data_IF_748538376904
#
_entry.id   IF_748538376904
#
_cell.length_a   1.000
_cell.length_b   1.000
_cell.length_c   1.000
_cell.angle_alpha   90.00
_cell.angle_beta   90.00
_cell.angle_gamma   90.00
#
_symmetry.space_group_name_H-M   'P 1'
#
loop_
_entity.id
_entity.type
_entity.pdbx_description
1 polymer ?
#
# COMPACT_ATOMS: atom_id res chain seq x y z
N UNK A 1 -20.02 -13.84 26.81
CA UNK A 1 -19.07 -13.82 27.28
C UNK A 1 -18.23 -14.60 25.93
N UNK A 2 -17.78 -14.06 25.08
CA UNK A 2 -16.57 -13.47 24.92
C UNK A 2 -15.32 -13.85 24.61
N UNK A 3 -14.84 -14.07 23.14
CA UNK A 3 -13.47 -14.55 22.91
C UNK A 3 -13.17 -13.95 21.57
N UNK A 4 -12.13 -13.25 21.88
CA UNK A 4 -11.37 -13.14 21.17
C UNK A 4 -11.18 -12.93 19.61
N UNK A 5 -10.89 -11.30 19.33
CA UNK A 5 -10.71 -10.71 18.06
C UNK A 5 -9.90 -12.13 16.94
N UNK A 6 -10.97 -12.03 15.82
CA UNK A 6 -10.35 -12.58 14.76
C UNK A 6 -8.68 -12.01 13.71
N UNK A 7 -7.67 -12.39 14.35
CA UNK A 7 -6.41 -12.90 13.70
C UNK A 7 -6.62 -12.07 12.31
N UNK A 8 -6.05 -11.22 11.76
CA UNK A 8 -5.10 -10.51 11.14
C UNK A 8 -3.84 -10.87 11.05
N UNK A 9 -2.72 -11.66 10.61
CA UNK A 9 -3.02 -11.71 8.60
C UNK A 9 -2.17 -13.13 8.21
N UNK A 10 -2.84 -13.40 7.52
CA UNK A 10 -2.33 -15.31 7.35
C UNK A 10 -2.35 -14.83 5.26
N UNK A 11 -1.82 -13.74 4.88
CA UNK A 11 -1.48 -14.08 3.14
C UNK A 11 -0.60 -12.66 3.18
N UNK A 12 0.50 -12.17 3.57
CA UNK A 12 1.69 -11.60 3.21
C UNK A 12 2.64 -12.21 2.05
N UNK A 13 2.12 -12.61 0.85
CA UNK A 13 2.66 -13.11 -0.31
C UNK A 13 2.31 -12.20 -1.61
N UNK A 14 2.52 -10.98 -1.72
CA UNK A 14 3.51 -10.65 -2.70
C UNK A 14 4.72 -9.60 -2.61
N UNK A 15 6.39 -10.29 -2.79
CA UNK A 15 6.98 -9.30 -1.47
C UNK A 15 6.84 -7.64 -2.20
N UNK A 16 6.70 -7.57 -3.25
CA UNK A 16 7.01 -6.09 -4.38
C UNK A 16 5.56 -5.17 -4.06
N UNK A 17 4.77 -5.68 -4.33
CA UNK A 17 3.31 -4.90 -3.79
C UNK A 17 2.81 -4.86 -2.61
N UNK A 18 3.50 -5.71 -1.90
CA UNK A 18 3.21 -5.83 -0.35
C UNK A 18 4.09 -4.67 0.22
N UNK A 19 4.90 -4.44 -0.06
CA UNK A 19 6.22 -3.43 0.23
C UNK A 19 5.54 -1.63 -0.33
N UNK A 20 5.33 -1.92 -1.53
CA UNK A 20 4.63 -0.76 -1.95
C UNK A 20 3.70 0.30 -1.24
N UNK A 21 2.55 -1.38 -0.61
CA UNK A 21 1.03 -1.35 -0.20
C UNK A 21 1.90 -0.63 1.32
N UNK A 22 3.11 -0.73 2.26
CA UNK A 22 3.55 -0.51 3.21
C UNK A 22 3.94 0.77 2.98
N UNK A 23 4.49 1.27 2.04
CA UNK A 23 5.05 2.63 1.99
C UNK A 23 4.17 3.76 1.77
N UNK A 24 3.35 3.18 0.70
CA UNK A 24 2.46 4.45 0.88
C UNK A 24 1.24 4.71 2.00
N UNK A 25 1.20 3.72 3.14
CA UNK A 25 0.58 4.01 4.31
C UNK A 25 1.65 5.17 5.06
N UNK A 26 2.74 4.17 4.93
CA UNK A 26 3.98 5.30 5.83
C UNK A 26 3.68 6.61 5.31
N UNK A 27 4.35 6.77 3.51
CA UNK A 27 4.17 8.10 3.15
C UNK A 27 2.99 8.68 2.52
N UNK A 28 1.93 8.60 3.28
CA UNK A 28 0.95 9.11 3.23
C UNK A 28 0.51 9.24 1.57
N UNK A 29 0.81 8.38 1.20
CA UNK A 29 0.28 7.98 -0.16
C UNK A 29 -0.74 7.76 -0.71
N UNK A 30 -1.32 7.55 -2.27
CA UNK A 30 -2.88 7.23 -2.25
C UNK A 30 -2.39 5.67 -3.13
N UNK A 31 -3.15 4.60 -3.42
CA UNK A 31 -3.10 3.54 -4.24
C UNK A 31 -4.24 3.38 -4.87
N UNK A 32 -4.71 3.40 -6.16
CA UNK A 32 -6.20 2.86 -6.82
C UNK A 32 -6.05 1.75 -7.61
N UNK A 33 -6.94 0.76 -7.45
CA UNK A 33 -7.21 -0.14 -8.63
C UNK A 33 -8.36 -0.35 -9.18
N UNK A 34 -8.02 -0.77 -10.77
CA UNK A 34 -9.22 -0.64 -11.53
C UNK A 34 -8.96 -1.86 -11.85
N UNK A 35 -10.23 -2.71 -11.96
CA UNK A 35 -10.27 -3.98 -12.70
C UNK A 35 -11.81 -4.11 -13.32
N UNK A 36 -12.40 -3.98 -14.25
CA UNK A 36 -13.49 -4.45 -14.98
C UNK A 36 -14.07 -3.20 -14.36
N UNK A 37 -15.58 -3.20 -14.10
CA UNK A 37 -16.09 -1.39 -13.47
C UNK A 37 -15.72 -1.40 -12.21
N UNK A 38 -14.65 -2.38 -11.10
CA UNK A 38 -14.24 -2.31 -9.96
C UNK A 38 -13.42 -1.12 -9.55
N UNK A 39 -13.42 0.01 -8.54
CA UNK A 39 -12.88 0.85 -8.47
C UNK A 39 -12.43 0.46 -6.88
N UNK A 40 -11.45 0.62 -6.71
CA UNK A 40 -10.75 0.47 -5.16
C UNK A 40 -9.27 1.79 -5.19
N UNK A 41 -9.75 2.13 -3.91
CA UNK A 41 -8.66 3.24 -3.50
C UNK A 41 -8.12 3.45 -1.97
N UNK A 42 -6.83 3.12 -1.90
CA UNK A 42 -6.12 3.45 -0.56
C UNK A 42 -5.92 4.38 -0.19
N UNK A 43 -5.76 5.31 0.77
CA UNK A 43 -5.30 6.25 0.89
C UNK A 43 -5.02 6.71 2.73
N UNK A 44 -4.21 7.03 3.37
CA UNK A 44 -4.10 7.25 4.60
C UNK A 44 -4.80 6.68 5.65
N UNK A 45 -4.87 5.12 5.36
CA UNK A 45 -5.31 3.95 5.97
C UNK A 45 -6.74 3.79 5.77
N UNK A 46 -7.61 4.39 5.18
CA UNK A 46 -8.81 4.91 4.61
C UNK A 46 -9.54 3.87 3.01
N UNK A 47 -10.23 3.49 2.76
CA UNK A 47 -10.86 2.93 2.09
C UNK A 47 -11.46 2.75 1.02
N UNK A 48 -11.79 3.12 -0.22
CA UNK A 48 -13.48 3.83 -0.98
C UNK A 48 -13.34 2.50 -2.20
N UNK A 49 -14.79 2.16 -2.24
CA UNK A 49 -15.07 1.24 -3.24
C UNK A 49 -16.05 2.08 -4.00
N UNK A 50 -15.68 2.12 -5.33
CA UNK A 50 -16.53 2.64 -6.47
C UNK A 50 -17.25 1.00 -7.42
N UNK A 51 -17.95 1.70 -8.21
CA UNK A 51 -18.18 1.07 -10.11
C UNK A 51 -18.31 2.43 -10.21
N UNK A 52 -17.35 1.97 -11.37
CA UNK A 52 -17.16 2.87 -12.47
C UNK A 52 -17.79 2.70 -13.90
N UNK A 53 -18.17 3.96 -14.31
CA UNK A 53 -19.40 3.78 -15.76
C UNK A 53 -18.57 2.98 -17.25
N UNK A 54 -17.13 2.99 -17.22
CA UNK A 54 -16.50 2.65 -18.29
C UNK A 54 -15.42 1.63 -17.85
N UNK A 55 -15.74 0.51 -17.00
CA UNK A 55 -14.68 -0.89 -16.90
C UNK A 55 -13.60 -1.10 -17.55
N UNK A 56 -12.20 -1.10 -16.89
CA UNK A 56 -11.02 -1.75 -17.80
C UNK A 56 -11.59 -3.03 -17.93
N UNK A 57 -10.51 -4.22 -18.35
CA UNK A 57 -10.72 -5.28 -19.66
C UNK A 57 -9.55 -5.81 -18.23
N UNK A 58 -8.26 -5.20 -18.48
CA UNK A 58 -7.51 -5.31 -17.43
C UNK A 58 -7.63 -4.65 -16.18
N UNK A 59 -6.40 -5.18 -15.15
CA UNK A 59 -6.02 -4.53 -13.74
C UNK A 59 -5.24 -3.38 -14.42
N UNK A 60 -5.59 -2.14 -13.88
CA UNK A 60 -4.49 -0.65 -13.81
C UNK A 60 -4.68 -0.28 -12.24
N UNK A 61 -2.94 -0.33 -11.84
CA UNK A 61 -2.68 0.16 -10.22
C UNK A 61 -2.09 1.71 -10.53
N UNK A 62 -3.03 2.35 -10.18
CA UNK A 62 -2.56 3.77 -9.95
C UNK A 62 -1.73 3.89 -8.79
N UNK A 63 -0.25 5.00 -8.51
CA UNK A 63 0.00 4.42 -7.10
C UNK A 63 0.57 6.46 -7.22
N UNK A 64 0.34 7.18 -5.76
CA UNK A 64 0.65 8.61 -5.30
C UNK A 64 1.70 8.49 -4.56
N UNK A 65 3.07 9.17 -4.77
CA UNK A 65 3.51 9.41 -3.51
C UNK A 65 3.66 10.67 -2.90
N UNK A 66 3.89 10.79 -1.71
CA UNK A 66 3.98 12.16 -0.72
C UNK A 66 5.51 12.58 -1.03
N UNK A 67 6.16 13.41 -2.25
CA UNK A 67 7.22 14.14 -1.83
C UNK A 67 7.76 15.50 -1.26
N UNK A 68 6.63 15.72 -0.38
CA UNK A 68 6.27 16.98 0.90
C UNK A 68 6.67 16.47 1.75
N UNK A 69 8.07 14.78 2.30
CA UNK A 69 7.72 14.69 3.31
C UNK A 69 9.09 14.08 3.81
N UNK A 70 9.27 14.75 4.76
CA UNK A 70 10.29 14.71 5.66
C UNK A 70 11.18 13.43 6.28
N UNK A 71 10.56 12.39 6.36
CA UNK A 71 10.86 11.10 6.63
C UNK A 71 11.32 10.36 5.87
N UNK A 72 12.27 9.42 6.38
CA UNK A 72 13.38 8.53 5.87
C UNK A 72 12.62 6.88 5.86
N UNK A 73 13.09 6.15 4.91
CA UNK A 73 12.01 4.67 5.52
C UNK A 73 13.27 4.14 4.81
N UNK A 74 13.23 2.79 6.29
CA UNK A 74 14.04 1.94 5.46
C UNK A 74 13.41 0.62 5.93
N UNK A 75 14.16 -0.61 5.39
CA UNK A 75 13.16 -2.25 5.99
C UNK A 75 14.23 -2.31 7.71
N UNK A 76 12.81 -3.34 7.75
CA UNK A 76 13.02 -3.50 9.12
C UNK A 76 14.24 -4.54 9.31
N UNK A 77 15.37 -4.53 9.82
CA UNK A 77 16.64 -5.74 10.04
C UNK A 77 17.55 -5.15 8.68
N UNK A 78 17.41 -3.87 7.80
CA UNK A 78 17.86 -3.42 7.26
C UNK A 78 19.53 -3.29 7.53
N UNK A 79 21.01 -3.73 7.20
CA UNK A 79 22.18 -3.28 8.69
C UNK A 79 22.23 -1.99 7.52
N UNK A 80 22.62 -0.90 8.91
CA UNK A 80 22.54 0.43 8.67
C UNK A 80 24.58 0.54 8.32
N UNK A 81 24.69 0.40 7.20
CA UNK A 81 26.29 0.55 6.32
C UNK A 81 26.51 1.67 6.37
N UNK A 82 26.74 2.53 7.59
CA UNK A 82 27.25 4.24 7.11
C UNK A 82 28.43 4.08 6.69
N UNK A 83 29.43 3.20 6.46
CA UNK A 83 30.52 2.88 5.74
C UNK A 83 30.80 3.13 4.29
N UNK A 84 29.35 3.08 3.36
CA UNK A 84 29.26 3.26 1.95
C UNK A 84 28.20 3.74 1.46
N UNK A 85 27.54 5.37 2.32
CA UNK A 85 27.10 6.34 1.74
C UNK A 85 28.30 7.99 1.52
N UNK A 86 28.94 7.72 1.19
CA UNK A 86 29.75 8.40 0.36
C UNK A 86 31.10 7.52 -0.23
#
# INVERSE_FOLDING_TARGET
MGNTDGQHDKNRQIRGLGLLMDFIRLNKGKVQFVSGEGYLEFREGKRRKEIIAEGFPCTIVNMEFNFNDDVFYRLQGEPVLLDNIF
#
